data_IF_127130951641
#
_entry.id   IF_127130951641
#
_cell.length_a   1.000
_cell.length_b   1.000
_cell.length_c   1.000
_cell.angle_alpha   90.00
_cell.angle_beta   90.00
_cell.angle_gamma   90.00
#
_symmetry.space_group_name_H-M   'P 1'
#
loop_
_entity.id
_entity.type
_entity.pdbx_description
1 polymer ?
#
# COMPACT_ATOMS: atom_id res chain seq x y z
N UNK A 1 13.39 -7.84 -6.72
CA UNK A 1 12.92 -7.65 -5.31
C UNK A 1 11.73 -7.08 -5.27
N UNK A 2 10.24 -7.61 -4.82
CA UNK A 2 9.29 -6.83 -4.74
C UNK A 2 8.83 -6.36 -3.64
N UNK A 3 8.19 -5.63 -3.45
CA UNK A 3 7.62 -4.35 -1.83
C UNK A 3 5.82 -4.63 -1.80
N UNK A 4 5.48 -5.69 -0.73
CA UNK A 4 4.06 -5.71 -0.86
C UNK A 4 3.46 -4.48 -0.14
N UNK A 5 2.29 -4.07 -0.29
CA UNK A 5 1.52 -3.49 0.62
C UNK A 5 0.26 -4.06 0.68
N UNK A 6 0.67 -4.43 2.12
CA UNK A 6 -0.64 -5.48 2.99
C UNK A 6 -1.51 -4.44 3.58
N UNK A 7 -3.13 -5.32 3.72
CA UNK A 7 -4.06 -4.94 4.66
C UNK A 7 -4.00 -4.93 5.89
N UNK A 8 -4.12 -3.91 6.85
CA UNK A 8 -4.24 -3.60 7.94
C UNK A 8 -5.72 -4.48 8.58
N UNK A 9 -4.92 -5.88 8.94
CA UNK A 9 -5.74 -6.81 10.10
C UNK A 9 -6.06 -6.44 11.79
N UNK A 10 -5.80 -5.37 12.58
CA UNK A 10 -6.04 -4.51 13.49
C UNK A 10 -7.12 -4.58 13.57
N UNK A 11 -7.92 -4.38 14.69
CA UNK A 11 -9.44 -3.96 14.62
C UNK A 11 -9.36 -2.59 14.76
N UNK A 12 -10.40 -1.67 14.19
CA UNK A 12 -9.99 -0.33 14.21
C UNK A 12 -8.95 0.42 13.48
N UNK A 13 -7.79 -0.24 13.07
CA UNK A 13 -6.96 0.37 12.22
C UNK A 13 -7.45 0.24 10.76
N UNK A 14 -7.56 1.90 10.22
CA UNK A 14 -7.52 2.07 9.26
C UNK A 14 -6.99 2.55 7.92
N UNK A 15 -5.94 2.92 8.39
CA UNK A 15 -4.61 3.17 7.64
C UNK A 15 -3.97 2.30 6.46
N UNK A 16 -3.28 2.49 6.24
CA UNK A 16 -2.27 1.83 4.80
C UNK A 16 -0.78 2.27 4.79
N UNK A 17 0.13 1.46 4.94
CA UNK A 17 1.92 2.15 4.94
C UNK A 17 2.13 3.13 3.90
N UNK A 18 1.44 2.92 2.32
CA UNK A 18 1.65 3.82 1.01
C UNK A 18 0.40 4.50 0.88
N UNK A 19 1.14 5.76 0.46
CA UNK A 19 -0.47 6.49 -0.09
C UNK A 19 -0.15 6.37 -1.70
N UNK A 20 -0.88 6.61 -2.55
CA UNK A 20 -0.75 6.32 -4.10
C UNK A 20 0.67 7.61 -4.62
N UNK A 21 0.65 8.34 -3.86
CA UNK A 21 1.59 9.32 -4.92
C UNK A 21 3.13 8.91 -4.49
N UNK A 22 3.36 8.09 -3.03
CA UNK A 22 4.85 7.13 -2.40
C UNK A 22 4.90 6.07 -3.79
N UNK A 23 3.48 5.65 -4.09
CA UNK A 23 3.42 4.12 -4.84
C UNK A 23 4.18 4.57 -6.01
N UNK A 24 3.75 5.79 -6.52
CA UNK A 24 4.01 6.25 -8.11
C UNK A 24 5.33 6.21 -7.99
N UNK A 25 6.06 7.16 -7.05
CA UNK A 25 7.29 7.34 -6.74
C UNK A 25 8.15 6.13 -6.85
N UNK A 26 7.60 4.96 -6.49
CA UNK A 26 8.62 4.30 -6.72
C UNK A 26 8.46 2.97 -7.46
N UNK A 27 7.28 2.94 -7.99
CA UNK A 27 7.37 2.43 -9.97
C UNK A 27 8.09 3.49 -10.59
N UNK A 28 7.77 4.91 -10.63
CA UNK A 28 8.69 5.22 -11.49
C UNK A 28 10.28 4.51 -11.43
N UNK A 29 10.97 4.51 -10.08
CA UNK A 29 12.55 3.93 -9.88
C UNK A 29 12.65 2.97 -9.91
N UNK A 30 11.61 1.87 -10.68
CA UNK A 30 11.22 0.54 -11.25
C UNK A 30 11.16 -0.32 -10.16
N UNK A 31 11.03 -0.09 -8.34
CA UNK A 31 10.62 -0.87 -8.02
C UNK A 31 9.01 -1.94 -8.24
N UNK A 32 9.04 -3.40 -8.36
CA UNK A 32 8.12 -3.85 -8.39
C UNK A 32 7.14 -3.69 -7.14
N UNK A 33 5.63 -3.34 -7.20
CA UNK A 33 4.50 -2.65 -5.72
C UNK A 33 3.27 -3.86 -6.37
N UNK A 34 3.35 -4.07 -4.91
CA UNK A 34 2.03 -5.49 -5.45
C UNK A 34 1.03 -4.73 -3.56
N UNK A 35 -0.17 -5.05 -4.14
CA UNK A 35 -1.24 -4.46 -2.97
C UNK A 35 -2.31 -5.57 -3.05
N UNK A 36 -2.43 -5.83 -1.85
CA UNK A 36 -3.87 -6.58 -1.22
C UNK A 36 -4.44 -6.18 -1.51
N UNK A 37 -5.66 -7.13 -2.01
CA UNK A 37 -6.95 -6.25 -2.47
C UNK A 37 -7.66 -5.83 -1.15
N UNK A 38 -7.97 -4.63 -0.88
CA UNK A 38 -8.71 -3.78 0.05
C UNK A 38 -8.01 -3.45 0.92
N UNK A 39 -6.31 -3.21 0.47
CA UNK A 39 -5.63 -2.69 1.53
C UNK A 39 -5.62 -1.18 1.20
N UNK A 40 -5.84 0.06 2.40
CA UNK A 40 -6.31 0.98 1.67
C UNK A 40 -7.87 1.58 1.78
N UNK A 41 -8.62 0.72 1.42
CA UNK A 41 -10.36 1.07 1.22
C UNK A 41 -10.73 2.03 2.50
N UNK A 42 -10.07 1.57 3.20
CA UNK A 42 -10.71 2.40 4.80
C UNK A 42 -9.69 3.49 5.20
N UNK A 43 -8.52 4.22 4.31
CA UNK A 43 -8.23 5.22 4.77
C UNK A 43 -8.50 6.40 3.89
N UNK A 44 -8.61 7.63 4.79
CA UNK A 44 -9.04 8.27 4.31
C UNK A 44 -8.70 9.76 4.86
#
# INVERSE_FOLDING_TARGET
MKLAIAKEIAAGERRVALVPDAVARLVKQGVEVWVEAGAGAQSF
#
